data_IF_092308229918
#
_entry.id   IF_092308229918
#
_cell.length_a   1.000
_cell.length_b   1.000
_cell.length_c   1.000
_cell.angle_alpha   90.00
_cell.angle_beta   90.00
_cell.angle_gamma   90.00
#
_symmetry.space_group_name_H-M   'P 1'
#
loop_
_entity.id
_entity.type
_entity.pdbx_description
1 polymer ?
#
# COMPACT_ATOMS: atom_id res chain seq x y z
N UNK A 1 -11.22 -56.23 -104.15
CA UNK A 1 -11.82 -56.11 -103.39
C UNK A 1 -11.51 -54.59 -102.72
N UNK A 2 -12.00 -53.74 -103.44
CA UNK A 2 -12.49 -52.13 -103.42
C UNK A 2 -11.77 -51.58 -101.94
N UNK A 3 -11.29 -50.63 -101.45
CA UNK A 3 -11.49 -49.65 -100.49
C UNK A 3 -12.31 -48.85 -100.06
N UNK A 4 -13.02 -48.61 -99.20
CA UNK A 4 -14.37 -48.07 -99.12
C UNK A 4 -13.89 -46.98 -97.60
N UNK A 5 -14.65 -45.69 -97.58
CA UNK A 5 -13.57 -44.42 -97.44
C UNK A 5 -13.26 -44.33 -95.88
N UNK A 6 -11.76 -43.80 -95.93
CA UNK A 6 -11.75 -42.51 -94.51
C UNK A 6 -12.31 -41.37 -94.13
N UNK A 7 -13.07 -41.59 -92.95
CA UNK A 7 -14.18 -40.59 -92.69
C UNK A 7 -12.69 -40.01 -91.64
N UNK A 8 -12.61 -38.50 -91.82
CA UNK A 8 -12.23 -37.32 -90.84
C UNK A 8 -13.36 -37.00 -90.05
N UNK A 9 -12.21 -37.10 -88.99
CA UNK A 9 -13.30 -36.67 -87.64
C UNK A 9 -13.18 -35.00 -87.91
N UNK A 10 -13.88 -33.95 -87.86
CA UNK A 10 -13.57 -32.63 -87.82
C UNK A 10 -13.03 -32.48 -85.89
N UNK A 11 -12.57 -31.64 -86.19
CA UNK A 11 -11.54 -31.01 -84.80
C UNK A 11 -12.30 -30.02 -83.83
N UNK A 12 -13.76 -30.56 -83.08
CA UNK A 12 -14.10 -29.65 -82.12
C UNK A 12 -13.00 -28.95 -81.67
N UNK A 13 -13.71 -27.21 -81.65
CA UNK A 13 -13.13 -26.08 -81.00
C UNK A 13 -12.83 -26.26 -79.83
N UNK A 14 -12.29 -26.36 -78.86
CA UNK A 14 -12.14 -26.41 -77.09
C UNK A 14 -13.20 -25.18 -76.68
N UNK A 15 -13.84 -25.69 -75.79
CA UNK A 15 -15.04 -24.85 -75.23
C UNK A 15 -14.35 -23.31 -74.23
N UNK A 16 -14.77 -22.06 -74.27
CA UNK A 16 -14.40 -20.74 -73.87
C UNK A 16 -14.88 -21.48 -72.46
N UNK A 17 -13.76 -21.23 -71.53
CA UNK A 17 -13.64 -21.15 -70.43
C UNK A 17 -14.56 -19.52 -69.69
N UNK A 18 -15.46 -19.24 -69.31
CA UNK A 18 -15.43 -18.45 -68.49
C UNK A 18 -14.70 -18.00 -67.26
N UNK A 19 -14.67 -16.87 -67.11
CA UNK A 19 -13.57 -16.62 -65.43
C UNK A 19 -14.66 -16.68 -64.79
N UNK A 20 -14.15 -17.25 -63.66
CA UNK A 20 -14.66 -17.17 -61.94
C UNK A 20 -15.45 -15.69 -61.92
N UNK A 21 -16.67 -15.95 -61.24
CA UNK A 21 -17.34 -14.68 -60.19
C UNK A 21 -16.42 -14.34 -59.16
N UNK A 22 -16.40 -12.75 -59.38
CA UNK A 22 -15.19 -11.84 -58.49
C UNK A 22 -16.28 -11.77 -56.85
N UNK A 23 -15.86 -11.87 -55.74
CA UNK A 23 -16.25 -12.04 -54.57
C UNK A 23 -16.67 -10.96 -54.35
N UNK A 24 -17.76 -10.42 -53.73
CA UNK A 24 -19.02 -8.93 -53.17
C UNK A 24 -17.55 -8.61 -52.69
N UNK A 25 -17.70 -7.00 -52.96
CA UNK A 25 -16.93 -6.13 -52.13
C UNK A 25 -16.75 -6.31 -50.32
N UNK A 26 -16.45 -6.28 -49.46
CA UNK A 26 -17.07 -6.32 -48.16
C UNK A 26 -17.30 -5.16 -47.97
N UNK A 27 -18.40 -5.49 -46.64
CA UNK A 27 -19.29 -4.20 -46.29
C UNK A 27 -18.41 -2.96 -45.81
N UNK A 28 -18.16 -1.88 -45.63
CA UNK A 28 -17.71 -0.59 -44.73
C UNK A 28 -17.92 -1.34 -43.49
N UNK A 29 -16.85 -1.31 -42.57
CA UNK A 29 -17.06 -1.13 -41.09
C UNK A 29 -17.67 -0.25 -40.14
N UNK A 30 -18.73 -0.15 -39.94
CA UNK A 30 -19.36 0.84 -38.58
C UNK A 30 -18.34 1.60 -37.97
N UNK A 31 -18.04 2.59 -38.02
CA UNK A 31 -17.49 3.60 -37.17
C UNK A 31 -18.16 3.69 -36.07
N UNK A 32 -17.96 2.63 -35.20
CA UNK A 32 -18.52 2.92 -33.68
C UNK A 32 -17.86 4.29 -33.09
N UNK A 33 -19.06 5.21 -32.17
CA UNK A 33 -18.21 6.22 -31.39
C UNK A 33 -16.96 5.70 -30.16
N UNK A 34 -15.74 6.63 -29.55
CA UNK A 34 -15.45 6.03 -29.53
C UNK A 34 -16.18 6.37 -27.70
N UNK A 35 -15.85 4.63 -26.92
CA UNK A 35 -16.38 5.05 -25.50
C UNK A 35 -16.29 6.46 -24.83
N UNK A 36 -16.96 6.29 -24.22
CA UNK A 36 -16.72 7.74 -23.19
C UNK A 36 -15.73 7.54 -22.25
N UNK A 37 -14.83 7.94 -22.07
CA UNK A 37 -13.65 8.53 -21.61
C UNK A 37 -13.95 8.13 -20.28
N UNK A 38 -13.14 7.60 -19.05
CA UNK A 38 -13.72 7.22 -18.00
C UNK A 38 -13.47 8.89 -17.00
N UNK A 39 -14.20 8.94 -16.11
CA UNK A 39 -14.25 10.51 -15.41
C UNK A 39 -13.21 10.09 -14.79
N UNK A 40 -12.25 10.83 -14.40
CA UNK A 40 -10.90 11.08 -13.77
C UNK A 40 -11.36 11.42 -12.42
N UNK A 41 -10.99 10.61 -11.86
CA UNK A 41 -11.54 10.74 -10.29
C UNK A 41 -10.68 12.00 -9.83
N UNK A 42 -11.72 12.99 -9.26
CA UNK A 42 -11.45 14.27 -8.88
C UNK A 42 -10.38 14.58 -7.78
N UNK A 43 -9.25 15.09 -7.22
CA UNK A 43 -8.52 15.13 -6.24
C UNK A 43 -9.10 14.98 -5.34
N UNK A 44 -8.59 14.32 -4.46
CA UNK A 44 -8.97 13.70 -2.87
C UNK A 44 -8.61 15.63 -2.28
N UNK A 45 -9.86 16.28 -1.83
CA UNK A 45 -9.41 17.20 -1.54
C UNK A 45 -8.46 17.44 -0.09
N UNK A 46 -7.63 18.40 0.13
CA UNK A 46 -6.83 18.10 1.23
C UNK A 46 -7.56 17.51 2.59
N UNK A 47 -7.23 17.05 3.44
CA UNK A 47 -7.70 16.85 4.31
C UNK A 47 -8.15 17.75 5.40
N UNK A 48 -9.22 17.72 6.00
CA UNK A 48 -9.57 18.96 7.06
C UNK A 48 -8.95 18.82 8.81
N UNK A 49 -8.75 20.30 9.21
CA UNK A 49 -7.89 20.22 10.39
C UNK A 49 -8.49 18.97 11.77
N UNK A 50 -9.76 19.03 11.42
CA UNK A 50 -10.64 17.93 12.23
C UNK A 50 -10.17 16.39 11.77
N UNK A 51 -9.74 16.21 10.78
CA UNK A 51 -9.86 14.78 10.03
C UNK A 51 -8.06 14.88 10.54
N UNK A 52 -7.21 15.86 10.50
CA UNK A 52 -5.50 15.68 10.62
C UNK A 52 -5.62 15.29 11.79
N UNK A 53 -6.16 16.10 13.04
CA UNK A 53 -6.52 15.70 14.61
C UNK A 53 -6.69 14.47 15.00
N UNK A 54 -7.62 14.16 14.38
CA UNK A 54 -8.56 12.60 14.35
C UNK A 54 -7.46 11.74 14.35
N UNK A 55 -6.60 11.56 12.84
CA UNK A 55 -5.81 10.75 12.37
C UNK A 55 -4.58 10.99 13.10
N UNK A 56 -4.25 11.95 13.66
CA UNK A 56 -2.94 12.37 14.18
C UNK A 56 -2.67 11.36 15.76
N UNK A 57 -2.07 9.72 15.64
CA UNK A 57 -1.88 9.47 17.01
C UNK A 57 -0.95 10.46 17.97
N UNK A 58 -1.48 10.42 19.23
CA UNK A 58 -0.30 10.27 20.40
C UNK A 58 0.38 8.68 20.27
N UNK A 59 1.61 8.91 20.62
CA UNK A 59 2.54 7.93 20.56
C UNK A 59 2.92 7.14 21.79
N UNK A 60 2.79 6.15 22.51
CA UNK A 60 3.20 5.40 23.64
C UNK A 60 4.23 4.37 23.35
N UNK A 61 5.23 4.16 23.70
CA UNK A 61 6.17 3.36 23.96
C UNK A 61 6.61 2.47 24.94
N UNK A 62 5.94 1.46 25.09
CA UNK A 62 5.73 0.67 26.36
C UNK A 62 7.18 -0.46 27.00
N UNK A 63 7.86 -0.59 27.40
CA UNK A 63 8.71 -1.53 27.73
C UNK A 63 8.25 -2.75 28.65
N UNK A 64 8.59 -3.70 28.56
CA UNK A 64 8.25 -4.69 29.60
C UNK A 64 8.48 -4.71 30.87
N UNK A 65 7.43 -4.20 31.83
CA UNK A 65 7.62 -3.92 33.52
C UNK A 65 7.40 -2.54 33.63
N UNK A 66 7.73 -1.45 32.64
CA UNK A 66 7.47 0.23 32.77
C UNK A 66 6.33 0.03 33.69
N UNK A 67 6.06 1.04 34.78
CA UNK A 67 4.82 1.83 35.15
C UNK A 67 4.44 2.82 34.34
N UNK A 68 4.91 3.24 33.65
CA UNK A 68 4.66 4.13 32.97
C UNK A 68 5.42 4.22 30.82
N UNK A 69 4.66 4.63 30.13
CA UNK A 69 4.93 4.85 28.51
C UNK A 69 6.08 5.99 28.70
N UNK A 70 7.32 5.96 27.61
CA UNK A 70 7.30 7.10 26.88
C UNK A 70 6.55 7.64 25.91
N UNK A 71 6.76 8.73 25.93
CA UNK A 71 5.11 9.78 25.19
C UNK A 71 6.50 10.83 24.26
N UNK A 72 6.87 10.43 23.66
CA UNK A 72 8.09 11.28 23.01
C UNK A 72 7.21 12.43 22.58
N UNK A 73 7.69 13.68 22.02
CA UNK A 73 7.34 14.87 22.22
C UNK A 73 7.00 15.42 20.50
N UNK A 74 6.05 15.78 20.40
CA UNK A 74 5.70 16.43 18.96
C UNK A 74 5.62 17.42 18.63
N UNK A 75 6.77 17.96 17.54
CA UNK A 75 6.62 19.48 17.40
C UNK A 75 6.10 19.42 15.60
N UNK A 76 4.91 19.98 15.54
CA UNK A 76 4.06 19.83 13.97
C UNK A 76 4.60 17.91 13.63
N UNK A 77 4.64 17.92 12.39
CA UNK A 77 5.20 16.82 12.05
C UNK A 77 6.14 15.59 12.46
N UNK A 78 6.98 16.14 13.21
CA UNK A 78 8.76 15.39 13.78
C UNK A 78 8.04 14.96 15.60
N UNK A 79 8.59 14.18 15.82
CA UNK A 79 8.06 13.08 16.78
C UNK A 79 9.60 12.71 17.53
N UNK A 80 9.71 12.82 18.69
CA UNK A 80 11.13 12.82 19.03
C UNK A 80 11.63 11.15 19.17
N UNK A 81 13.22 11.06 19.23
CA UNK A 81 12.77 9.62 19.28
C UNK A 81 12.41 8.94 20.82
N UNK A 82 12.32 7.98 20.72
CA UNK A 82 11.76 6.61 21.69
C UNK A 82 12.73 5.79 22.17
N UNK A 83 13.40 5.44 23.06
CA UNK A 83 14.23 4.84 23.60
C UNK A 83 14.08 3.57 24.00
N UNK A 84 15.00 2.13 23.19
CA UNK A 84 14.72 0.92 23.59
C UNK A 84 15.79 0.65 24.37
N UNK A 85 16.03 0.07 25.59
CA UNK A 85 16.95 -0.99 25.82
C UNK A 85 17.48 -1.78 25.36
N UNK A 86 18.84 -1.94 25.02
CA UNK A 86 19.58 -3.09 24.45
C UNK A 86 18.39 -3.64 23.40
N UNK A 87 18.45 -5.13 23.16
CA UNK A 87 17.39 -6.16 22.61
C UNK A 87 16.10 -6.39 22.85
N UNK A 88 15.64 -5.80 23.72
CA UNK A 88 14.20 -5.77 24.88
C UNK A 88 13.32 -5.24 23.50
N UNK A 89 11.92 -6.29 23.35
CA UNK A 89 10.91 -5.87 22.41
C UNK A 89 10.36 -4.35 23.36
N UNK A 90 10.12 -3.92 22.62
CA UNK A 90 8.43 -2.72 23.37
C UNK A 90 7.38 -3.42 22.69
N UNK A 91 6.42 -2.59 23.23
CA UNK A 91 5.13 -2.48 22.58
C UNK A 91 5.00 -0.61 22.27
N UNK A 92 4.63 -0.61 21.06
CA UNK A 92 3.84 0.91 20.66
C UNK A 92 2.50 0.79 20.50
N UNK A 93 1.99 1.80 21.45
CA UNK A 93 0.76 1.87 21.50
C UNK A 93 0.46 3.58 21.12
N UNK A 94 -0.59 3.25 19.77
CA UNK A 94 -1.01 4.59 19.32
C UNK A 94 -1.66 4.63 19.69
N UNK A 95 -2.79 6.09 20.18
CA UNK A 95 -3.99 6.55 20.81
C UNK A 95 -4.18 7.50 19.53
N UNK A 96 -5.62 7.24 18.97
CA UNK A 96 -5.94 7.86 18.04
C UNK A 96 -7.99 8.27 18.48
N UNK A 97 -8.62 9.63 17.98
CA UNK A 97 -9.29 9.81 18.16
C UNK A 97 -10.32 8.60 18.22
N UNK A 98 -11.19 7.64 18.94
CA UNK A 98 -12.28 7.15 18.94
C UNK A 98 -12.99 7.05 17.63
N UNK A 99 -13.23 8.48 16.95
CA UNK A 99 -13.81 8.74 16.03
C UNK A 99 -13.47 7.66 14.86
N UNK A 100 -11.86 7.80 14.73
CA UNK A 100 -10.82 6.92 13.83
C UNK A 100 -10.89 4.75 13.79
N UNK A 101 -12.36 4.81 14.81
CA UNK A 101 -12.07 2.86 14.84
C UNK A 101 -12.38 2.96 13.24
N UNK A 102 -11.55 1.41 12.72
CA UNK A 102 -11.86 0.52 11.82
C UNK A 102 -10.83 1.22 10.82
N UNK A 103 -10.24 2.63 10.80
CA UNK A 103 -9.22 3.15 9.84
C UNK A 103 -8.20 1.98 9.89
N UNK A 104 -7.68 2.10 8.81
CA UNK A 104 -6.59 1.30 8.50
C UNK A 104 -5.35 1.66 9.24
N UNK A 105 -4.58 0.83 9.46
CA UNK A 105 -3.24 1.55 10.15
C UNK A 105 -1.73 0.90 9.43
N UNK A 106 -1.36 1.27 8.57
CA UNK A 106 -0.05 0.81 7.60
C UNK A 106 1.23 1.15 8.44
N UNK A 107 1.89 -0.33 9.13
CA UNK A 107 2.90 0.15 10.12
C UNK A 107 4.08 -0.18 9.03
N UNK A 108 5.15 0.26 8.87
CA UNK A 108 6.58 0.01 7.85
C UNK A 108 7.81 0.15 8.57
N UNK A 109 8.11 -1.02 9.10
CA UNK A 109 9.28 -0.69 9.93
C UNK A 109 10.66 -0.45 8.79
N UNK A 110 11.57 0.74 9.43
CA UNK A 110 12.84 0.93 8.32
C UNK A 110 13.61 -0.02 8.88
N UNK A 111 14.71 0.56 8.46
CA UNK A 111 16.25 -0.50 8.62
C UNK A 111 16.49 -0.68 10.45
N UNK A 112 16.72 -1.57 10.36
CA UNK A 112 16.86 -2.10 11.88
C UNK A 112 16.02 -2.15 12.49
N UNK A 113 14.43 -2.16 12.79
CA UNK A 113 13.08 -2.54 13.44
C UNK A 113 12.96 -4.08 12.50
N UNK A 114 12.49 -4.68 13.30
CA UNK A 114 11.47 -5.69 13.34
C UNK A 114 10.25 -5.85 13.55
N UNK A 115 9.37 -6.02 13.54
CA UNK A 115 7.92 -6.40 13.92
C UNK A 115 7.40 -7.69 14.32
N UNK A 116 7.02 -7.97 15.11
CA UNK A 116 6.60 -9.24 16.22
C UNK A 116 5.40 -9.36 16.87
N UNK A 117 4.40 -10.10 16.10
CA UNK A 117 4.41 -10.27 15.38
C UNK A 117 4.71 -9.36 13.53
N UNK A 118 5.23 -10.37 12.44
CA UNK A 118 5.11 -9.37 11.02
C UNK A 118 4.24 -8.40 10.58
N UNK A 119 3.05 -8.29 11.68
CA UNK A 119 1.92 -7.55 11.31
C UNK A 119 2.03 -6.19 10.38
N UNK A 120 2.08 -5.98 9.25
CA UNK A 120 2.26 -4.63 8.96
C UNK A 120 0.82 -3.77 8.72
N UNK A 121 -0.36 -4.39 8.64
CA UNK A 121 -1.51 -3.80 8.82
C UNK A 121 -2.47 -4.21 10.12
N UNK A 122 -2.69 -2.76 10.71
CA UNK A 122 -3.19 -3.24 11.72
C UNK A 122 -4.56 -2.28 11.40
N UNK A 123 -6.26 -2.41 12.39
CA UNK A 123 -7.07 -1.31 12.89
C UNK A 123 -7.06 -0.86 13.75
N UNK A 124 -7.63 0.37 13.70
CA UNK A 124 -7.71 1.41 15.12
C UNK A 124 -9.00 0.74 15.73
N UNK A 125 -8.81 0.15 16.71
CA UNK A 125 -9.49 -0.36 17.78
C UNK A 125 -10.61 0.36 18.02
N UNK A 126 -11.97 -0.39 18.68
CA UNK A 126 -12.80 0.63 18.75
C UNK A 126 -13.10 1.98 20.35
N UNK A 127 -11.74 1.42 21.02
CA UNK A 127 -11.04 2.72 21.87
C UNK A 127 -9.92 3.45 21.18
N UNK A 128 -10.30 3.43 19.63
CA UNK A 128 -8.77 3.87 19.56
C UNK A 128 -7.95 4.11 19.64
N UNK A 129 -7.64 2.93 20.18
CA UNK A 129 -6.34 2.06 20.19
C UNK A 129 -5.95 1.20 19.45
N UNK A 130 -4.42 1.06 19.15
CA UNK A 130 -3.71 0.46 17.74
C UNK A 130 -2.32 0.25 18.31
N UNK A 131 -2.03 -1.20 18.59
CA UNK A 131 -0.74 -1.90 19.24
C UNK A 131 0.39 -2.37 17.78
N UNK A 132 2.03 -2.32 18.06
CA UNK A 132 2.43 -3.28 17.41
C UNK A 132 3.61 -3.51 18.48
N UNK A 133 4.61 -4.49 18.17
CA UNK A 133 5.56 -4.90 19.51
C UNK A 133 6.91 -4.42 18.73
N UNK A 134 7.54 -4.31 18.78
CA UNK A 134 8.95 -3.54 18.20
C UNK A 134 9.79 -4.33 18.48
N UNK A 135 10.98 -4.66 17.83
CA UNK A 135 12.40 -4.75 18.11
C UNK A 135 13.47 -4.07 17.47
N UNK A 136 14.66 -4.01 18.22
CA UNK A 136 15.89 -3.13 17.23
C UNK A 136 16.97 -4.63 17.27
N UNK A 137 17.20 -4.79 15.94
CA UNK A 137 18.55 -5.44 15.34
C UNK A 137 19.56 -5.79 15.84
N UNK A 138 20.16 -6.56 16.61
CA UNK A 138 21.12 -6.55 17.61
C UNK A 138 21.92 -5.55 16.83
N UNK A 139 22.36 -5.07 16.19
CA UNK A 139 23.55 -4.48 15.19
C UNK A 139 23.29 -2.91 14.91
N UNK A 140 21.60 -3.14 15.30
CA UNK A 140 21.51 -1.27 14.74
C UNK A 140 21.09 -0.85 16.27
N UNK A 141 22.20 0.65 15.91
CA UNK A 141 21.74 1.66 17.26
C UNK A 141 20.85 2.41 17.29
N UNK A 142 20.01 2.49 16.08
CA UNK A 142 18.59 3.29 15.50
C UNK A 142 17.98 3.08 14.46
N UNK A 143 16.54 2.91 14.43
CA UNK A 143 15.63 2.95 13.35
C UNK A 143 14.67 3.70 13.83
N UNK A 144 13.27 3.28 12.64
CA UNK A 144 12.54 3.91 12.71
C UNK A 144 11.18 2.90 12.76
N UNK A 145 9.90 3.53 13.08
CA UNK A 145 8.72 2.94 12.80
C UNK A 145 7.78 4.19 11.57
N UNK A 146 7.21 3.89 10.68
CA UNK A 146 6.58 4.71 9.92
C UNK A 146 5.15 3.97 10.17
N UNK A 147 4.08 4.98 10.14
CA UNK A 147 2.29 4.72 10.62
C UNK A 147 1.96 5.57 9.53
N UNK A 148 1.21 5.04 8.60
CA UNK A 148 0.30 5.39 7.70
C UNK A 148 -0.93 5.39 8.36
N UNK A 149 -1.74 6.28 8.41
CA UNK A 149 -3.51 6.09 8.33
C UNK A 149 -3.89 7.61 7.53
N UNK A 150 -5.00 6.89 6.75
CA UNK A 150 -5.71 7.89 5.91
C UNK A 150 -5.09 9.19 5.23
N UNK A 151 -3.74 8.96 4.94
CA UNK A 151 -3.28 9.55 4.00
C UNK A 151 -2.19 10.44 4.91
N UNK A 152 -2.38 10.56 6.30
CA UNK A 152 -1.12 10.58 7.31
C UNK A 152 -0.18 9.92 7.45
N UNK A 153 1.18 10.17 7.79
CA UNK A 153 2.44 9.42 8.20
C UNK A 153 2.89 10.15 9.39
N UNK A 154 3.11 9.64 10.69
CA UNK A 154 3.78 9.56 11.59
C UNK A 154 5.10 8.87 11.73
N UNK A 155 6.17 9.08 11.56
CA UNK A 155 7.32 8.68 11.52
C UNK A 155 7.61 8.37 13.25
N UNK A 156 8.30 7.53 13.62
CA UNK A 156 8.92 7.13 15.04
C UNK A 156 10.03 7.29 15.25
N UNK A 157 11.03 7.56 15.64
CA UNK A 157 12.86 7.53 15.66
C UNK A 157 12.76 6.33 16.50
N UNK A 158 13.76 5.49 16.53
CA UNK A 158 13.92 4.34 17.76
C UNK A 158 15.66 4.47 17.72
N UNK A 159 16.00 4.86 18.94
CA UNK A 159 16.94 4.39 19.60
C UNK A 159 17.36 3.84 20.39
N UNK A 160 18.42 2.54 19.93
CA UNK A 160 18.88 2.19 21.36
C UNK A 160 19.59 3.01 22.85
N UNK A 161 19.50 2.73 23.92
CA UNK A 161 20.39 3.29 24.89
C UNK A 161 20.48 2.06 26.10
N UNK A 162 21.10 3.00 27.53
CA UNK A 162 21.22 2.33 28.22
C UNK A 162 19.50 2.28 29.27
N UNK A 163 19.52 1.02 30.22
CA UNK A 163 18.57 1.43 30.82
C UNK A 163 17.73 2.17 31.47
N UNK A 164 19.16 2.79 32.28
CA UNK A 164 18.63 3.82 33.20
C UNK A 164 18.04 5.34 32.22
N UNK A 165 18.92 5.66 30.80
CA UNK A 165 18.39 6.54 30.02
C UNK A 165 16.54 6.27 29.62
N UNK A 166 16.38 5.23 29.14
CA UNK A 166 14.98 4.83 29.06
C UNK A 166 14.50 4.72 30.11
N UNK A 167 14.73 4.76 31.16
CA UNK A 167 13.33 5.12 32.38
C UNK A 167 13.40 6.47 33.19
N UNK A 168 14.60 6.80 32.84
CA UNK A 168 14.49 8.80 32.95
C UNK A 168 13.29 9.29 32.41
N UNK A 169 13.46 8.51 30.56
CA UNK A 169 12.36 9.28 29.70
C UNK A 169 10.98 8.92 30.22
N UNK A 170 10.59 7.27 30.63
CA UNK A 170 9.97 7.09 31.30
C UNK A 170 8.47 7.89 31.96
N UNK A 171 9.79 8.18 33.23
CA UNK A 171 9.81 8.89 34.46
C UNK A 171 9.22 10.59 34.55
N UNK A 172 10.02 11.07 33.47
CA UNK A 172 10.08 12.47 32.73
C UNK A 172 8.60 12.14 32.01
N UNK A 173 8.06 11.74 31.14
CA UNK A 173 6.97 11.35 30.96
C UNK A 173 5.44 11.45 32.38
N UNK A 174 5.28 10.33 33.51
CA UNK A 174 4.75 10.40 34.09
C UNK A 174 4.81 11.47 35.01
N UNK A 175 5.88 12.57 34.84
CA UNK A 175 5.83 13.45 36.00
C UNK A 175 5.39 14.88 35.21
N UNK A 176 5.29 14.64 33.84
CA UNK A 176 4.32 15.58 32.64
C UNK A 176 2.58 15.51 32.61
N UNK A 177 2.15 14.07 33.06
CA UNK A 177 1.10 13.78 33.01
C UNK A 177 0.01 14.29 34.45
N UNK A 178 1.09 14.90 35.35
CA UNK A 178 0.24 15.29 36.94
C UNK A 178 0.05 16.95 36.40
#
# INVERSE_FOLDING_TARGET
MPPVPAVQPTGSAPPAVSPPPVPPAPNPALILPPPPLPLLAQPSSAPSAAEIQRLTPIVEVWRAGALSPQVPLRHGRYVAPAFIADNQPVMVRLQFDPLARGKTVVVRPGKGAILDPPTEVLQVRPTGECVVTVRLLENAPRAHLTFHCGGLMTTLPLSRNSLAKVQANENATAAGAR
#
